data_IF_241761866471
#
_entry.id   IF_241761866471
#
_cell.length_a   1.000
_cell.length_b   1.000
_cell.length_c   1.000
_cell.angle_alpha   90.00
_cell.angle_beta   90.00
_cell.angle_gamma   90.00
#
_symmetry.space_group_name_H-M   'P 1'
#
loop_
_entity.id
_entity.type
_entity.pdbx_description
1 polymer ?
#
# COMPACT_ATOMS: atom_id res chain seq x y z
N UNK A 1 -2.35 -7.81 21.77
CA UNK A 1 -3.36 -9.29 21.10
C UNK A 1 -2.61 -10.35 20.22
N UNK A 2 -2.27 -11.60 19.98
CA UNK A 2 -1.39 -11.94 19.00
C UNK A 2 -1.80 -12.26 17.77
N UNK A 3 -3.13 -12.55 17.60
CA UNK A 3 -3.38 -12.26 16.27
C UNK A 3 -3.34 -11.02 15.45
N UNK A 4 -3.87 -9.68 15.62
CA UNK A 4 -3.84 -8.26 15.50
C UNK A 4 -2.12 -8.48 14.82
N UNK A 5 -0.73 -8.61 15.72
CA UNK A 5 0.65 -8.26 15.96
C UNK A 5 0.74 -9.54 14.46
N UNK A 6 0.56 -10.82 14.42
CA UNK A 6 0.70 -11.63 13.12
C UNK A 6 0.40 -10.71 11.95
N UNK A 7 -0.88 -10.04 12.01
CA UNK A 7 -1.25 -9.58 10.91
C UNK A 7 -0.46 -8.27 10.18
N UNK A 8 0.22 -7.53 11.59
CA UNK A 8 0.71 -6.24 11.49
C UNK A 8 1.76 -6.58 10.55
N UNK A 9 2.87 -7.96 11.25
CA UNK A 9 3.74 -8.30 10.62
C UNK A 9 3.77 -8.46 9.12
N UNK A 10 2.64 -9.47 8.98
CA UNK A 10 2.35 -10.31 7.05
C UNK A 10 2.19 -8.59 6.41
N UNK A 11 1.49 -7.59 6.93
CA UNK A 11 1.13 -6.22 6.50
C UNK A 11 1.72 -5.91 5.95
N UNK A 12 3.12 -5.63 7.04
CA UNK A 12 4.54 -4.55 6.91
C UNK A 12 5.73 -5.57 6.02
N UNK A 13 5.66 -6.37 5.96
CA UNK A 13 6.28 -7.37 5.14
C UNK A 13 5.90 -7.35 3.80
N UNK A 14 4.75 -7.26 3.24
CA UNK A 14 4.23 -7.73 1.96
C UNK A 14 3.85 -6.05 1.39
N UNK A 15 3.89 -4.70 2.02
CA UNK A 15 4.20 -3.07 1.77
C UNK A 15 5.63 -3.31 1.68
N UNK A 16 6.85 -3.80 2.05
CA UNK A 16 7.83 -3.65 2.16
C UNK A 16 7.70 -4.56 0.55
N UNK A 17 7.65 -5.13 -0.06
CA UNK A 17 7.74 -5.91 -1.13
C UNK A 17 7.64 -5.35 -1.92
N UNK A 18 6.06 -4.73 -2.00
CA UNK A 18 5.38 -4.01 -2.61
C UNK A 18 5.63 -2.45 -3.34
N UNK A 19 6.60 -1.84 -2.45
CA UNK A 19 7.52 -0.69 -2.11
C UNK A 19 8.83 -0.99 -3.07
N UNK A 20 9.68 -2.19 -2.71
CA UNK A 20 10.89 -1.99 -3.80
C UNK A 20 10.07 -2.14 -4.83
N UNK A 21 9.11 -2.91 -5.15
CA UNK A 21 8.61 -3.31 -7.02
C UNK A 21 8.43 -2.04 -7.20
N UNK A 22 7.45 -1.25 -6.61
CA UNK A 22 6.85 0.59 -7.63
C UNK A 22 8.81 1.20 -7.59
N UNK A 23 9.55 0.94 -6.60
CA UNK A 23 10.61 1.88 -6.58
C UNK A 23 11.42 1.48 -8.24
N UNK A 24 11.75 0.00 -7.85
CA UNK A 24 12.29 -0.67 -9.45
C UNK A 24 11.32 0.11 -10.38
N UNK A 25 10.17 0.23 -10.44
CA UNK A 25 9.80 0.42 -11.79
C UNK A 25 9.52 1.53 -12.01
N UNK A 26 9.76 2.78 -10.92
CA UNK A 26 9.57 4.32 -10.97
C UNK A 26 10.59 5.25 -10.23
N UNK A 27 11.64 4.59 -9.93
CA UNK A 27 12.95 5.63 -9.23
C UNK A 27 13.61 6.38 -10.50
N UNK A 28 13.73 5.91 -11.23
CA UNK A 28 14.10 6.72 -12.90
C UNK A 28 13.67 7.18 -12.74
N UNK A 29 12.30 7.58 -12.97
CA UNK A 29 11.50 8.62 -13.21
C UNK A 29 10.77 9.88 -12.01
N UNK A 30 11.02 8.89 -10.99
CA UNK A 30 9.93 10.11 -9.63
C UNK A 30 11.58 10.79 -9.42
N UNK A 31 12.52 10.15 -9.40
CA UNK A 31 13.71 11.45 -8.58
C UNK A 31 14.43 12.15 -9.70
N UNK A 32 13.93 12.00 -11.01
CA UNK A 32 13.86 13.31 -11.79
C UNK A 32 13.35 14.15 -11.93
N UNK A 33 11.93 14.05 -11.24
CA UNK A 33 10.95 14.92 -11.01
C UNK A 33 11.13 16.11 -9.83
N UNK A 34 10.80 17.17 -10.57
CA UNK A 34 10.81 18.37 -9.59
C UNK A 34 9.43 18.49 -8.83
N UNK A 35 8.34 17.95 -9.05
CA UNK A 35 7.14 18.20 -8.45
C UNK A 35 6.92 17.07 -7.20
N UNK A 36 6.59 17.85 -6.24
CA UNK A 36 6.48 16.73 -4.77
C UNK A 36 5.06 16.72 -5.00
N UNK A 37 4.81 15.23 -5.20
CA UNK A 37 3.45 14.42 -5.34
C UNK A 37 3.05 14.12 -3.41
N UNK A 38 3.90 13.95 -3.09
CA UNK A 38 3.45 13.50 -1.31
C UNK A 38 2.91 14.83 -0.70
N UNK A 39 2.10 14.78 -0.01
CA UNK A 39 1.26 16.01 0.64
C UNK A 39 1.95 15.45 2.29
N UNK A 40 1.84 16.31 3.56
CA UNK A 40 2.27 16.04 4.97
C UNK A 40 0.79 15.94 5.22
N UNK A 41 -0.49 16.61 5.09
CA UNK A 41 -1.30 16.33 5.19
C UNK A 41 -1.77 14.38 5.57
N UNK A 42 -1.50 13.93 4.74
CA UNK A 42 -1.79 12.73 4.19
C UNK A 42 -1.25 11.50 5.38
N UNK A 43 0.22 12.34 6.05
CA UNK A 43 0.97 11.46 7.10
C UNK A 43 0.46 11.98 8.54
N UNK A 44 -0.31 13.32 8.68
CA UNK A 44 -0.48 13.77 9.89
C UNK A 44 -1.62 12.29 10.31
N UNK A 45 -2.70 12.62 8.81
CA UNK A 45 -3.97 11.75 8.55
C UNK A 45 -3.37 9.86 9.40
N UNK A 46 -2.54 9.64 8.88
CA UNK A 46 -1.45 8.55 9.17
C UNK A 46 -1.41 7.82 10.61
N UNK A 47 -0.72 9.05 11.84
CA UNK A 47 -0.62 9.13 13.19
C UNK A 47 -1.82 9.60 13.65
N UNK A 48 -3.18 9.70 12.61
CA UNK A 48 -4.50 9.58 13.75
C UNK A 48 -4.57 8.31 13.90
N UNK A 49 -4.63 7.37 12.53
CA UNK A 49 -5.49 6.12 12.62
C UNK A 49 -4.40 4.98 13.26
N UNK A 50 -5.31 4.49 14.08
CA UNK A 50 -4.90 3.50 15.50
C UNK A 50 -3.73 2.80 14.70
N UNK A 51 -4.45 2.00 13.60
CA UNK A 51 -3.52 0.69 12.59
C UNK A 51 -2.36 1.11 12.42
N UNK A 52 -2.06 2.26 11.66
CA UNK A 52 -0.89 2.61 11.05
C UNK A 52 0.55 3.32 12.48
N UNK A 53 -0.70 3.72 13.04
CA UNK A 53 0.15 4.20 14.47
C UNK A 53 0.78 3.48 15.30
N UNK A 54 0.45 2.02 15.11
CA UNK A 54 0.88 0.95 16.00
C UNK A 54 2.10 0.59 15.05
N UNK A 55 1.60 0.54 13.23
CA UNK A 55 2.77 0.45 12.50
C UNK A 55 4.32 1.30 12.61
N UNK A 56 3.99 2.57 12.75
CA UNK A 56 5.09 3.85 12.88
C UNK A 56 5.74 3.25 14.01
N UNK A 57 4.94 2.99 15.46
CA UNK A 57 5.39 2.62 16.83
C UNK A 57 6.72 1.64 16.46
N UNK A 58 6.19 0.11 15.62
CA UNK A 58 7.29 -0.59 15.49
C UNK A 58 8.66 0.05 14.69
N UNK A 59 8.57 0.67 13.56
CA UNK A 59 9.47 1.25 13.37
C UNK A 59 10.37 2.69 14.14
N UNK A 60 9.92 2.25 15.73
CA UNK A 60 10.62 3.56 16.68
C UNK A 60 10.08 5.25 15.91
N UNK A 61 8.98 5.51 15.52
CA UNK A 61 8.63 6.41 14.66
C UNK A 61 7.05 6.71 15.69
N UNK A 62 7.84 8.63 15.14
CA UNK A 62 6.17 9.10 15.65
C UNK A 62 5.96 10.87 15.41
N UNK A 63 5.30 11.25 15.79
CA UNK A 63 4.74 12.85 15.26
C UNK A 63 6.32 14.15 15.19
N UNK A 64 6.85 13.77 16.56
CA UNK A 64 7.91 14.37 16.23
C UNK A 64 8.93 13.94 15.15
N UNK A 65 8.95 13.23 14.54
CA UNK A 65 10.31 12.75 13.89
C UNK A 65 9.83 13.13 12.44
N UNK A 66 8.37 13.44 12.10
CA UNK A 66 7.77 13.67 11.05
C UNK A 66 8.12 15.20 10.72
N UNK A 67 8.65 15.77 8.78
CA UNK A 67 8.47 16.95 8.84
C UNK A 67 7.35 17.56 8.49
N UNK A 68 6.93 18.79 9.03
CA UNK A 68 5.77 19.36 8.93
C UNK A 68 4.97 20.15 7.56
N UNK A 69 6.27 20.05 6.93
CA UNK A 69 6.61 20.35 5.37
C UNK A 69 6.10 19.69 4.18
N UNK A 70 7.11 18.60 4.85
CA UNK A 70 6.97 17.70 3.48
C UNK A 70 6.57 15.74 4.46
N UNK A 71 6.45 15.80 5.49
CA UNK A 71 5.75 14.46 6.35
C UNK A 71 7.21 14.06 6.41
N UNK A 72 6.99 12.34 5.98
CA UNK A 72 8.40 11.21 5.70
C UNK A 72 8.80 11.38 5.29
N UNK A 73 8.75 12.40 4.22
CA UNK A 73 9.50 12.89 2.48
C UNK A 73 11.31 13.17 3.38
N UNK A 74 12.43 12.45 2.50
CA UNK A 74 13.34 12.67 2.45
C UNK A 74 14.17 13.16 1.28
N UNK A 75 15.83 12.57 0.92
CA UNK A 75 16.32 13.07 -0.73
C UNK A 75 16.01 11.94 -1.43
N UNK A 76 15.72 10.74 -1.34
CA UNK A 76 15.52 10.07 -1.87
C UNK A 76 14.04 8.94 -1.44
N UNK A 77 13.04 9.90 -1.19
CA UNK A 77 11.95 9.30 -1.43
C UNK A 77 10.91 9.23 0.09
N UNK A 78 9.74 8.87 0.03
CA UNK A 78 9.46 8.34 1.86
C UNK A 78 10.52 7.67 2.45
N UNK A 79 10.49 7.93 3.27
CA UNK A 79 11.65 7.29 4.39
C UNK A 79 11.16 6.09 5.14
N UNK A 80 9.51 6.15 5.34
CA UNK A 80 9.02 5.07 5.87
C UNK A 80 9.17 3.91 5.39
N UNK A 81 9.85 2.50 5.90
CA UNK A 81 9.26 1.39 5.07
C UNK A 81 8.17 0.81 5.44
N UNK A 82 7.14 0.83 6.45
CA UNK A 82 5.76 0.76 5.69
C UNK A 82 5.07 1.78 6.99
N UNK A 83 3.70 1.44 6.68
CA UNK A 83 2.67 2.24 7.36
C UNK A 83 2.57 3.40 6.33
N UNK A 84 2.51 3.31 5.13
CA UNK A 84 2.10 4.38 4.38
C UNK A 84 0.29 4.47 3.89
N UNK A 85 -0.31 5.45 4.34
CA UNK A 85 -2.26 5.29 3.73
C UNK A 85 -1.68 4.35 2.11
N UNK A 86 -3.00 3.76 2.05
CA UNK A 86 -3.18 3.01 0.80
C UNK A 86 -3.35 3.92 -0.30
N UNK A 87 -3.26 5.74 -0.28
CA UNK A 87 -3.66 6.51 -1.07
C UNK A 87 -2.04 6.82 -2.07
N UNK A 88 -0.85 6.48 -1.14
CA UNK A 88 0.44 7.11 -1.33
C UNK A 88 0.71 5.88 -2.07
N UNK A 89 0.15 4.67 -2.79
CA UNK A 89 0.06 3.51 -3.87
C UNK A 89 -0.50 3.35 -4.94
N UNK A 90 -1.72 4.14 -4.57
CA UNK A 90 -2.87 4.00 -5.65
C UNK A 90 -2.78 5.23 -6.85
N UNK A 91 -1.60 6.29 -6.35
CA UNK A 91 -1.72 7.41 -6.67
C UNK A 91 -0.91 7.87 -7.62
N UNK A 92 -0.68 7.22 -8.95
CA UNK A 92 0.12 7.29 -10.33
C UNK A 92 0.27 8.77 -11.13
N UNK A 93 0.92 9.60 -11.31
CA UNK A 93 0.82 10.84 -12.48
C UNK A 93 0.25 10.04 -13.64
N UNK A 94 0.07 10.96 -14.23
CA UNK A 94 0.18 10.47 -15.78
C UNK A 94 1.42 10.06 -16.55
N UNK A 95 2.34 10.80 -16.25
CA UNK A 95 3.58 10.84 -16.83
C UNK A 95 4.27 9.55 -16.38
N UNK A 96 3.95 8.80 -15.43
CA UNK A 96 4.11 7.69 -14.38
C UNK A 96 3.78 6.45 -15.63
N UNK A 97 2.45 6.58 -15.59
CA UNK A 97 1.86 5.11 -16.15
C UNK A 97 1.86 5.72 -18.08
N UNK A 98 2.32 6.43 -18.51
CA UNK A 98 2.52 7.24 -19.98
C UNK A 98 4.20 6.31 -20.43
N UNK A 99 4.70 6.52 -19.31
CA UNK A 99 6.24 5.31 -19.82
C UNK A 99 6.10 3.76 -19.58
N UNK A 100 5.63 3.00 -18.85
CA UNK A 100 5.13 2.06 -19.21
C UNK A 100 4.69 1.41 -20.59
N UNK A 101 5.60 0.03 -21.08
CA UNK A 101 5.35 0.36 -22.92
C UNK A 101 3.97 -0.09 -23.17
N UNK A 102 3.58 -0.61 -22.55
CA UNK A 102 1.56 -1.17 -23.01
C UNK A 102 0.94 -1.19 -22.12
N UNK A 103 -0.46 -1.38 -22.41
CA UNK A 103 -1.59 -1.26 -21.41
C UNK A 103 -1.31 -2.53 -20.44
N UNK A 104 -0.94 -3.62 -20.78
CA UNK A 104 -1.02 -5.11 -19.97
C UNK A 104 -0.28 -4.42 -18.85
N UNK A 105 1.30 -3.54 -18.96
CA UNK A 105 2.28 -3.07 -17.85
C UNK A 105 1.59 -2.00 -16.62
N UNK A 106 0.36 -1.23 -17.44
CA UNK A 106 -0.07 -0.02 -16.91
C UNK A 106 -1.09 -0.80 -16.05
N UNK A 107 -1.89 -2.00 -16.48
CA UNK A 107 -2.76 -2.59 -15.95
C UNK A 107 -2.23 -2.84 -14.47
N UNK A 108 -1.31 -4.12 -14.60
CA UNK A 108 -0.46 -4.46 -13.31
C UNK A 108 0.27 -3.60 -12.66
N UNK A 109 0.45 -2.20 -12.89
CA UNK A 109 1.13 -1.18 -12.12
C UNK A 109 -0.17 -0.56 -11.21
N UNK A 110 -1.28 -0.38 -11.65
CA UNK A 110 -2.72 0.08 -11.12
C UNK A 110 -3.05 -0.84 -10.43
N UNK A 111 -3.19 -2.22 -10.23
CA UNK A 111 -3.23 -3.61 -9.96
C UNK A 111 -2.43 -3.57 -8.40
N UNK A 112 -1.19 -3.25 -8.66
CA UNK A 112 -0.09 -2.98 -7.44
C UNK A 112 -0.40 -2.07 -6.57
N UNK A 113 -1.13 -0.76 -7.03
CA UNK A 113 -0.74 0.27 -6.46
C UNK A 113 -2.24 0.31 -5.53
N UNK A 114 -3.18 -0.68 -5.83
CA UNK A 114 -4.44 -1.25 -4.75
C UNK A 114 -4.15 -2.46 -4.23
N UNK A 115 -3.31 -2.92 -3.97
CA UNK A 115 -3.06 -4.18 -3.29
C UNK A 115 -3.33 -3.94 -1.86
N UNK A 116 -2.57 -2.57 -1.76
CA UNK A 116 -2.77 -2.15 0.11
C UNK A 116 -4.28 -1.65 0.65
N UNK A 117 -4.83 -1.25 -0.33
CA UNK A 117 -6.20 -0.66 -0.07
C UNK A 117 -7.11 -1.60 0.03
N UNK A 118 -6.59 -2.70 -0.91
CA UNK A 118 -7.84 -4.13 -1.03
C UNK A 118 -7.58 -4.69 0.50
N UNK A 119 -6.68 -4.65 1.02
CA UNK A 119 -6.37 -5.31 2.48
C UNK A 119 -7.32 -4.78 3.54
N UNK A 120 -6.98 -3.50 3.49
CA UNK A 120 -7.66 -2.74 4.57
C UNK A 120 -9.15 -2.73 4.71
N UNK A 121 -9.61 -2.52 3.65
CA UNK A 121 -11.51 -2.82 2.91
C UNK A 121 -12.30 -3.02 4.02
N UNK A 122 -13.37 -1.98 4.58
CA UNK A 122 -14.75 -2.99 5.32
C UNK A 122 -13.85 -3.98 6.25
N UNK A 123 -12.92 -3.24 7.00
CA UNK A 123 -12.02 -4.28 8.47
C UNK A 123 -13.27 -3.88 9.45
N UNK A 124 -14.12 -2.81 9.91
CA UNK A 124 -14.96 -2.46 10.99
C UNK A 124 -16.09 -2.13 10.33
N UNK A 125 -17.48 -2.62 9.95
CA UNK A 125 -18.77 -2.37 9.43
C UNK A 125 -17.80 -2.36 7.81
N UNK A 126 -18.35 -1.12 7.99
CA UNK A 126 -17.82 -0.18 6.27
C UNK A 126 -16.76 0.80 5.93
N UNK A 127 -16.52 0.47 7.73
CA UNK A 127 -14.84 1.52 7.54
C UNK A 127 -13.28 0.73 7.52
N UNK A 128 -12.69 1.54 6.30
CA UNK A 128 -11.25 0.88 5.92
C UNK A 128 -10.30 0.66 7.56
N UNK A 129 -9.84 0.15 7.10
CA UNK A 129 -8.64 -0.22 8.29
C UNK A 129 -7.61 0.84 9.14
N UNK A 130 -7.09 1.81 7.95
CA UNK A 130 -6.80 2.76 8.28
C UNK A 130 -7.57 4.01 8.63
N UNK A 131 -8.70 3.46 8.61
CA UNK A 131 -9.93 4.77 9.07
C UNK A 131 -10.28 4.46 10.46
N UNK A 132 -9.49 3.56 11.42
CA UNK A 132 -9.75 3.11 12.40
C UNK A 132 -8.89 4.46 13.43
N UNK A 133 -9.84 5.49 13.93
CA UNK A 133 -9.19 6.30 15.02
C UNK A 133 -8.61 5.77 15.95
N UNK A 134 -9.62 4.91 16.84
CA UNK A 134 -9.88 4.40 18.33
C UNK A 134 -9.06 3.19 18.17
N UNK A 135 -7.57 3.02 19.32
CA UNK A 135 -7.19 1.78 19.51
C UNK A 135 -7.94 0.80 20.21
N UNK A 136 -9.35 1.52 20.47
CA UNK A 136 -10.20 0.01 21.62
C UNK A 136 -10.95 -0.32 20.42
N UNK A 137 -11.54 -0.04 19.18
CA UNK A 137 -12.09 -0.61 17.67
C UNK A 137 -11.16 -1.34 17.14
N UNK A 138 -9.45 -1.62 17.57
CA UNK A 138 -8.62 -2.64 17.11
C UNK A 138 -8.86 -4.09 17.15
N UNK A 139 -9.57 -4.07 18.45
CA UNK A 139 -10.16 -5.31 18.74
C UNK A 139 -11.43 -6.32 18.25
N UNK A 140 -12.45 -5.09 17.65
CA UNK A 140 -13.27 -5.45 17.24
C UNK A 140 -13.41 -6.05 15.44
N UNK A 141 -12.24 -5.92 14.74
CA UNK A 141 -11.97 -5.70 13.27
C UNK A 141 -12.33 -7.21 12.79
N UNK A 142 -12.96 -7.71 11.82
CA UNK A 142 -13.19 -8.89 11.24
C UNK A 142 -11.36 -9.19 10.93
N UNK A 143 -10.66 -9.89 12.10
CA UNK A 143 -9.39 -10.32 11.33
C UNK A 143 -9.50 -11.45 10.07
N UNK A 144 -10.31 -12.61 10.47
CA UNK A 144 -10.73 -13.73 9.27
C UNK A 144 -10.70 -12.66 8.11
N UNK A 145 -11.59 -11.87 7.66
CA UNK A 145 -11.46 -11.06 5.69
C UNK A 145 -10.16 -10.18 5.86
N UNK A 146 -9.39 -9.75 6.99
CA UNK A 146 -8.50 -9.10 6.89
C UNK A 146 -7.16 -9.91 6.13
N UNK A 147 -7.56 -11.19 6.78
CA UNK A 147 -6.13 -12.75 6.44
C UNK A 147 -6.75 -12.60 5.19
N UNK A 148 -7.46 -12.96 4.89
CA UNK A 148 -8.12 -13.51 3.60
C UNK A 148 -7.60 -12.47 2.48
N UNK A 149 -8.15 -10.92 2.64
CA UNK A 149 -7.68 -9.95 1.89
C UNK A 149 -5.91 -10.00 1.43
N UNK A 150 -5.32 -10.34 2.74
CA UNK A 150 -3.65 -10.22 2.69
C UNK A 150 -3.45 -11.53 1.97
N UNK A 151 -3.95 -12.82 2.07
CA UNK A 151 -3.52 -13.84 1.06
C UNK A 151 -4.02 -13.33 -0.47
N UNK A 152 -4.98 -12.81 -0.27
CA UNK A 152 -5.56 -12.61 -1.68
C UNK A 152 -4.37 -11.42 -2.42
N UNK A 153 -4.03 -10.26 -1.75
CA UNK A 153 -2.91 -9.49 -2.05
C UNK A 153 -1.85 -10.34 -2.57
N UNK A 154 -1.59 -11.17 -1.24
CA UNK A 154 -0.23 -11.71 -1.70
C UNK A 154 -0.32 -12.46 -3.36
N UNK A 155 -1.19 -13.11 -3.37
CA UNK A 155 -1.42 -14.23 -4.61
C UNK A 155 -1.21 -13.11 -5.96
N UNK A 156 -2.12 -11.83 -5.59
CA UNK A 156 -1.97 -10.87 -6.67
C UNK A 156 -0.75 -10.53 -7.21
N UNK A 157 0.28 -9.91 -5.64
CA UNK A 157 1.57 -9.42 -5.79
C UNK A 157 2.45 -10.03 -6.60
N UNK A 158 2.71 -11.92 -6.45
CA UNK A 158 3.54 -12.82 -6.75
C UNK A 158 3.18 -13.02 -8.29
N UNK A 159 1.76 -12.80 -8.71
CA UNK A 159 1.19 -12.56 -10.02
C UNK A 159 2.02 -11.59 -11.04
N UNK A 160 1.99 -10.31 -10.39
CA UNK A 160 2.46 -9.17 -10.65
C UNK A 160 4.06 -9.50 -11.15
N UNK A 161 4.80 -9.93 -9.83
CA UNK A 161 6.27 -10.16 -9.87
C UNK A 161 6.52 -10.89 -10.95
N UNK A 162 5.87 -12.24 -11.07
CA UNK A 162 6.29 -13.07 -12.58
C UNK A 162 5.66 -12.25 -13.96
N UNK A 163 4.96 -11.43 -13.97
CA UNK A 163 4.60 -10.75 -14.97
C UNK A 163 5.89 -9.43 -15.43
N UNK A 164 6.41 -9.13 -14.37
CA UNK A 164 7.39 -8.36 -14.70
C UNK A 164 8.65 -8.93 -14.99
N UNK A 165 9.03 -9.98 -14.85
CA UNK A 165 10.30 -11.01 -14.88
C UNK A 165 10.13 -11.61 -16.32
N UNK A 166 8.75 -12.02 -16.58
CA UNK A 166 8.34 -12.86 -17.96
C UNK A 166 7.48 -11.81 -18.74
N UNK A 167 6.89 -10.86 -18.60
CA UNK A 167 6.26 -10.21 -19.77
C UNK A 167 5.05 -10.71 -19.95
N UNK A 168 4.36 -11.93 -19.28
CA UNK A 168 3.24 -12.60 -19.70
C UNK A 168 2.18 -12.60 -18.56
N UNK A 169 1.01 -12.35 -18.65
CA UNK A 169 -0.27 -12.37 -18.13
C UNK A 169 -1.27 -13.41 -18.83
N UNK A 170 -1.29 -14.56 -17.92
CA UNK A 170 -2.26 -15.56 -18.86
C UNK A 170 -3.63 -15.13 -18.09
N UNK A 171 -4.60 -16.19 -18.82
CA UNK A 171 -5.93 -15.91 -17.82
C UNK A 171 -6.08 -16.00 -16.64
N UNK A 172 -5.61 -16.91 -16.14
CA UNK A 172 -5.56 -17.02 -14.51
C UNK A 172 -4.78 -16.36 -14.20
N UNK A 173 -4.01 -15.78 -14.30
CA UNK A 173 -2.95 -14.33 -13.94
C UNK A 173 -4.26 -13.43 -13.67
N UNK A 174 -5.32 -13.34 -14.69
CA UNK A 174 -6.27 -12.33 -14.81
C UNK A 174 -7.02 -12.34 -14.21
N UNK A 175 -7.65 -13.22 -13.59
CA UNK A 175 -8.46 -14.12 -12.77
C UNK A 175 -8.27 -13.24 -11.44
N UNK A 176 -7.33 -13.39 -10.93
CA UNK A 176 -6.50 -13.55 -9.75
C UNK A 176 -6.01 -11.98 -9.36
N UNK A 177 -6.07 -11.33 -10.35
CA UNK A 177 -5.69 -9.66 -10.24
C UNK A 177 -7.14 -8.85 -10.36
N UNK A 178 -7.84 -9.57 -11.11
CA UNK A 178 -9.72 -9.08 -11.34
C UNK A 178 -9.90 -8.75 -9.35
N UNK A 179 -9.75 -10.26 -8.85
CA UNK A 179 -10.45 -9.87 -7.44
C UNK A 179 -9.81 -8.52 -6.41
N UNK A 180 -8.63 -7.65 -6.57
CA UNK A 180 -7.91 -6.39 -6.17
C UNK A 180 -8.58 -5.47 -6.55
N UNK A 181 -9.65 -5.52 -8.19
CA UNK A 181 -9.55 -4.58 -8.36
C UNK A 181 -11.53 -4.53 -8.77
N UNK A 182 -12.62 -5.79 -8.51
CA UNK A 182 -13.81 -5.67 -7.89
C UNK A 182 -14.01 -4.55 -6.47
N UNK A 183 -14.17 -3.43 -6.66
CA UNK A 183 -15.13 -2.51 -5.96
C UNK A 183 -16.24 -3.40 -5.47
N UNK A 184 -16.31 -3.72 -4.52
CA UNK A 184 -17.44 -4.38 -3.97
C UNK A 184 -18.54 -2.80 -3.91
N UNK A 185 -19.24 -2.80 -4.47
CA UNK A 185 -20.66 -1.64 -3.97
C UNK A 185 -21.26 -1.36 -2.83
#
# INVERSE_FOLDING_TARGET
MPYLEKLIEEYAALECDIREVMTHLFSGICAMCTACCCRADICEEALESAFLAHLLEKQDLGEKDMDDRFGWLDLTGCSLDYGRPPVCYAYYCDQLLARLPDDTSRYAANVLGKLIHHIGQRALNSRHLVEIMDPDDLEKINLNRLSLRLEEARSAFEVIKSFLSTGMLNKADRDVLAVITTEEP
#
